data_IF_072399063575
#
_entry.id   IF_072399063575
#
_cell.length_a   1.000
_cell.length_b   1.000
_cell.length_c   1.000
_cell.angle_alpha   90.00
_cell.angle_beta   90.00
_cell.angle_gamma   90.00
#
_symmetry.space_group_name_H-M   'P 1'
#
loop_
_entity.id
_entity.type
_entity.pdbx_description
1 polymer ?
#
# COMPACT_ATOMS: atom_id res chain seq x y z
N UNK A 1 -25.35 6.90 6.32
CA UNK A 1 -23.87 6.90 5.83
C UNK A 1 -24.00 7.25 4.20
N UNK A 2 -23.18 8.17 3.77
CA UNK A 2 -22.94 9.08 2.63
C UNK A 2 -21.13 9.11 2.42
N UNK A 3 -21.12 8.62 0.84
CA UNK A 3 -19.50 8.82 0.91
C UNK A 3 -19.68 10.44 0.48
N UNK A 4 -18.63 10.82 0.76
CA UNK A 4 -17.72 11.73 0.93
C UNK A 4 -16.47 11.95 0.09
N UNK A 5 -16.07 13.33 -0.65
CA UNK A 5 -14.81 13.62 -0.73
C UNK A 5 -14.23 14.28 0.50
N UNK A 6 -12.97 13.96 0.82
CA UNK A 6 -12.58 14.49 1.90
C UNK A 6 -11.77 15.28 1.45
N UNK A 7 -11.02 16.51 2.21
CA UNK A 7 -10.00 17.18 2.34
C UNK A 7 -8.36 16.25 2.09
N UNK A 8 -7.69 16.95 1.86
CA UNK A 8 -6.29 16.06 2.47
C UNK A 8 -5.60 16.09 3.54
N UNK A 9 -5.66 16.66 4.84
CA UNK A 9 -5.58 16.56 5.85
C UNK A 9 -6.81 15.70 6.57
N UNK A 10 -7.38 15.75 6.78
CA UNK A 10 -8.83 14.83 6.95
C UNK A 10 -8.81 13.64 7.09
N UNK A 11 -8.42 13.61 5.35
CA UNK A 11 -8.23 11.94 4.85
C UNK A 11 -6.77 11.18 5.34
N UNK A 12 -5.74 11.86 5.55
CA UNK A 12 -4.56 11.39 6.10
C UNK A 12 -4.35 11.82 7.63
N UNK A 13 -5.48 12.49 8.51
CA UNK A 13 -5.53 12.13 9.63
C UNK A 13 -6.25 10.92 9.98
N UNK A 14 -7.32 10.58 9.55
CA UNK A 14 -8.03 9.40 9.93
C UNK A 14 -7.51 7.86 9.24
N UNK A 15 -6.68 8.10 7.86
CA UNK A 15 -5.46 6.87 7.56
C UNK A 15 -4.59 6.79 8.60
N UNK A 16 -4.01 7.63 9.01
CA UNK A 16 -3.08 7.41 10.41
C UNK A 16 -3.33 7.30 11.56
N UNK A 17 -4.84 7.50 12.09
CA UNK A 17 -5.03 7.95 13.46
C UNK A 17 -5.92 6.69 13.53
N UNK A 18 -6.54 5.70 12.42
CA UNK A 18 -7.61 4.74 12.42
C UNK A 18 -6.94 3.53 13.11
N UNK A 19 -7.91 2.69 13.95
CA UNK A 19 -7.42 1.09 14.39
C UNK A 19 -7.19 0.43 13.61
N UNK A 20 -7.92 0.57 12.30
CA UNK A 20 -7.76 -0.33 11.25
C UNK A 20 -6.05 -0.25 10.38
N UNK A 21 -5.95 -1.68 9.67
CA UNK A 21 -4.20 -1.84 9.32
C UNK A 21 -4.41 -0.89 8.19
N UNK A 22 -3.36 0.48 7.95
CA UNK A 22 -3.41 1.34 6.86
C UNK A 22 -1.73 1.04 6.39
N UNK A 23 -1.91 1.81 4.67
CA UNK A 23 -0.24 1.29 4.19
C UNK A 23 -0.31 2.88 3.42
N UNK A 24 0.78 2.92 3.54
CA UNK A 24 1.25 4.60 2.98
C UNK A 24 0.63 4.54 1.18
N UNK A 25 0.39 3.44 0.79
CA UNK A 25 0.08 3.38 -0.39
C UNK A 25 -1.27 4.06 -0.63
N UNK A 26 -1.68 4.06 0.64
CA UNK A 26 -3.04 4.61 1.08
C UNK A 26 -3.14 6.19 1.38
N UNK A 27 -2.17 6.99 1.60
CA UNK A 27 -1.75 8.39 2.32
C UNK A 27 -1.94 9.65 0.79
N UNK A 28 -2.10 10.60 0.90
CA UNK A 28 -2.54 12.03 0.40
C UNK A 28 -1.33 11.70 -0.46
N UNK A 29 0.05 11.81 0.21
CA UNK A 29 1.69 12.04 -0.89
C UNK A 29 1.13 10.79 -1.75
N UNK A 30 1.17 9.47 -1.48
CA UNK A 30 0.93 8.59 -2.57
C UNK A 30 0.07 8.84 -3.75
N UNK A 31 -1.61 9.58 -3.25
CA UNK A 31 -2.20 10.13 -4.47
C UNK A 31 -1.69 11.15 -5.20
N UNK A 32 -0.56 12.50 -4.62
CA UNK A 32 -0.12 13.54 -5.16
C UNK A 32 0.80 12.92 -6.06
N UNK A 33 1.70 11.93 -5.71
CA UNK A 33 2.77 11.48 -6.25
C UNK A 33 2.22 10.84 -7.46
N UNK A 34 1.20 10.10 -7.50
CA UNK A 34 0.61 9.27 -8.50
C UNK A 34 -0.22 10.13 -9.36
N UNK A 35 -0.39 10.97 -9.17
CA UNK A 35 -0.97 12.49 -9.92
C UNK A 35 0.06 12.77 -11.06
N UNK A 36 1.32 13.50 -9.97
CA UNK A 36 2.26 14.55 -10.68
C UNK A 36 3.41 13.33 -11.88
N UNK A 37 3.15 12.11 -11.79
CA UNK A 37 4.68 11.31 -11.73
C UNK A 37 3.87 10.07 -13.10
N UNK A 38 2.46 9.80 -12.50
CA UNK A 38 1.59 8.86 -13.40
C UNK A 38 0.67 9.04 -14.31
N UNK A 39 0.34 10.04 -14.01
CA UNK A 39 -0.97 10.56 -15.14
C UNK A 39 -2.23 9.85 -14.26
N UNK A 40 -2.48 9.39 -12.88
CA UNK A 40 -3.49 9.30 -11.94
C UNK A 40 -3.85 10.38 -11.64
N UNK A 41 -5.29 10.30 -12.05
CA UNK A 41 -6.39 11.43 -10.86
C UNK A 41 -6.84 10.85 -9.28
N UNK A 42 -6.06 11.60 -8.38
CA UNK A 42 -6.83 10.90 -7.23
C UNK A 42 -7.78 11.31 -6.37
N UNK A 43 -8.95 10.55 -5.95
CA UNK A 43 -10.05 10.60 -5.07
C UNK A 43 -9.65 10.05 -3.49
N UNK A 44 -9.75 11.12 -2.60
CA UNK A 44 -9.68 10.62 -1.24
C UNK A 44 -11.04 10.94 -0.58
N UNK A 45 -11.49 9.56 -0.27
CA UNK A 45 -12.60 9.64 -0.35
C UNK A 45 -13.38 8.84 1.13
N UNK A 46 -14.36 9.12 1.74
CA UNK A 46 -14.82 8.50 3.13
C UNK A 46 -16.09 8.41 2.94
N UNK A 47 -16.58 7.56 4.12
CA UNK A 47 -17.99 6.89 4.45
C UNK A 47 -17.92 7.65 5.33
N UNK A 48 -19.17 8.63 5.59
CA UNK A 48 -19.44 9.29 6.59
C UNK A 48 -20.85 9.33 7.56
N UNK A 49 -20.56 8.98 8.65
CA UNK A 49 -21.97 8.99 9.25
C UNK A 49 -23.05 10.19 9.17
N UNK A 50 -24.06 10.17 9.75
CA UNK A 50 -25.22 11.53 9.91
C UNK A 50 -24.60 12.79 10.90
N UNK A 51 -23.43 11.80 11.91
CA UNK A 51 -22.87 13.11 12.69
C UNK A 51 -21.31 13.45 12.07
N UNK A 52 -21.33 12.98 10.54
CA UNK A 52 -19.94 13.62 10.37
C UNK A 52 -18.52 12.74 10.73
N UNK A 53 -18.72 11.79 11.20
CA UNK A 53 -17.33 10.78 11.54
C UNK A 53 -17.22 9.99 10.43
N UNK A 54 -15.73 9.80 9.89
CA UNK A 54 -15.64 8.92 9.18
C UNK A 54 -15.32 7.82 9.44
N UNK A 55 -16.45 6.87 8.94
CA UNK A 55 -16.08 5.14 9.48
C UNK A 55 -14.89 4.37 8.80
N UNK A 56 -14.93 4.91 7.44
CA UNK A 56 -13.78 4.09 6.74
C UNK A 56 -13.59 5.00 5.50
N UNK A 57 -12.53 4.93 4.95
CA UNK A 57 -11.98 5.87 3.79
C UNK A 57 -10.71 5.16 2.60
N UNK A 58 -10.82 5.60 1.65
CA UNK A 58 -10.16 5.05 0.45
C UNK A 58 -9.42 5.95 -0.14
N UNK A 59 -8.23 5.75 -0.23
CA UNK A 59 -7.23 6.73 -1.83
C UNK A 59 -8.05 5.93 -3.04
N UNK A 60 -8.51 6.56 -3.81
CA UNK A 60 -8.74 5.82 -5.61
C UNK A 60 -7.87 6.29 -6.26
N UNK A 61 -7.13 5.70 -7.00
CA UNK A 61 -6.43 6.42 -7.85
C UNK A 61 -7.43 5.96 -9.42
N UNK A 62 -7.82 7.17 -10.07
CA UNK A 62 -8.44 6.66 -11.42
C UNK A 62 -7.46 7.06 -12.65
N UNK A 63 -7.90 6.03 -13.28
CA UNK A 63 -6.78 5.91 -15.00
C UNK A 63 -7.83 6.39 -16.08
N UNK A 64 -7.46 7.30 -16.94
CA UNK A 64 -8.65 7.43 -18.53
C UNK A 64 -8.02 6.59 -19.02
N UNK A 65 -9.25 6.27 -19.73
CA UNK A 65 -9.09 5.12 -20.79
C UNK A 65 -9.89 5.89 -21.93
N UNK A 66 -9.73 5.60 -23.13
CA UNK A 66 -10.33 5.80 -24.22
C UNK A 66 -12.09 5.83 -24.39
N UNK A 67 -12.63 6.93 -25.37
CA UNK A 67 -14.05 6.51 -25.10
C UNK A 67 -15.06 6.94 -24.01
N UNK A 68 -14.26 8.08 -23.31
CA UNK A 68 -14.58 8.62 -21.86
C UNK A 68 -14.46 8.00 -20.65
N UNK A 69 -14.05 6.51 -21.22
CA UNK A 69 -13.96 5.48 -20.00
C UNK A 69 -13.12 5.60 -18.89
N UNK A 70 -12.97 5.16 -17.73
CA UNK A 70 -11.75 4.90 -16.78
C UNK A 70 -11.89 3.27 -15.76
N UNK A 71 -11.18 3.49 -15.02
CA UNK A 71 -10.94 2.66 -13.91
C UNK A 71 -10.17 3.32 -13.08
N UNK A 72 -10.78 2.42 -11.90
CA UNK A 72 -10.23 2.71 -10.69
C UNK A 72 -9.20 1.48 -9.95
N UNK A 73 -8.33 2.40 -9.00
CA UNK A 73 -7.58 1.37 -8.14
C UNK A 73 -7.15 2.00 -6.62
N UNK A 74 -7.58 1.07 -6.02
CA UNK A 74 -7.43 1.14 -4.38
C UNK A 74 -6.23 0.32 -3.88
N UNK A 75 -4.58 1.04 -4.16
CA UNK A 75 -3.58 0.16 -3.74
C UNK A 75 -3.41 -0.10 -2.47
N UNK A 76 -3.71 -1.19 -1.66
CA UNK A 76 -3.94 -1.86 -0.38
C UNK A 76 -4.80 -1.30 0.37
N UNK A 77 -5.96 -0.31 -0.48
CA UNK A 77 -7.38 -0.26 0.12
C UNK A 77 -7.96 -1.62 0.23
N UNK A 78 -9.09 -1.31 0.87
CA UNK A 78 -9.51 -0.50 1.71
C UNK A 78 -8.65 0.23 3.38
N UNK A 79 -9.31 1.55 3.89
CA UNK A 79 -8.81 2.09 5.53
C UNK A 79 -10.47 1.72 5.66
N UNK A 80 -10.95 0.39 6.22
CA UNK A 80 -11.98 -0.27 6.76
C UNK A 80 -11.85 -1.53 7.71
N UNK A 81 -12.67 -1.24 8.72
CA UNK A 81 -13.14 -3.16 9.39
C UNK A 81 -13.28 -4.20 8.22
N UNK A 82 -12.67 -4.56 7.44
CA UNK A 82 -13.30 -5.81 6.86
C UNK A 82 -14.16 -7.03 7.20
N UNK A 83 -14.04 -7.13 9.04
CA UNK A 83 -14.69 -7.97 9.49
C UNK A 83 -16.18 -7.51 9.82
N UNK A 84 -16.37 -6.17 9.39
CA UNK A 84 -17.96 -5.42 9.72
C UNK A 84 -18.08 -5.57 8.71
N UNK A 85 -19.65 -6.49 8.18
CA UNK A 85 -19.82 -6.89 6.74
C UNK A 85 -20.74 -5.44 5.94
N UNK A 86 -21.50 -5.11 7.65
CA UNK A 86 -22.61 -3.83 6.81
C UNK A 86 -21.84 -2.58 6.49
N UNK A 87 -21.01 -3.05 7.52
CA UNK A 87 -19.76 -1.12 7.03
C UNK A 87 -19.14 -1.60 5.28
N UNK A 88 -18.91 -2.64 4.80
CA UNK A 88 -18.42 -2.84 3.99
C UNK A 88 -19.42 -3.39 2.91
N UNK A 89 -20.21 -3.57 3.04
CA UNK A 89 -21.71 -3.48 2.27
C UNK A 89 -21.86 -1.97 1.95
N UNK A 90 -22.74 -0.94 2.62
CA UNK A 90 -22.48 0.52 2.67
C UNK A 90 -21.39 0.74 2.45
N UNK A 91 -20.53 0.90 2.13
CA UNK A 91 -19.22 1.58 1.49
C UNK A 91 -18.46 1.01 0.33
N UNK A 92 -19.08 -0.37 -0.22
CA UNK A 92 -19.13 -1.02 -1.46
C UNK A 92 -20.16 -0.54 -2.88
N UNK A 93 -21.03 -0.32 -1.92
CA UNK A 93 -22.53 0.11 -2.63
C UNK A 93 -22.13 1.49 -3.29
N UNK A 94 -21.77 2.82 -1.64
CA UNK A 94 -21.57 4.07 -2.16
C UNK A 94 -20.05 4.00 -3.51
N UNK A 95 -19.39 3.52 -3.23
CA UNK A 95 -18.00 3.40 -4.41
C UNK A 95 -18.10 3.09 -5.61
N UNK A 96 -19.53 2.10 -5.60
CA UNK A 96 -19.83 1.13 -6.82
C UNK A 96 -20.55 2.30 -7.54
N UNK A 97 -21.56 3.27 -6.83
CA UNK A 97 -22.57 4.66 -7.35
C UNK A 97 -21.64 5.51 -7.82
N UNK A 98 -20.22 5.57 -6.94
CA UNK A 98 -19.62 6.83 -7.40
C UNK A 98 -18.69 6.53 -8.58
N UNK A 99 -18.28 5.43 -8.76
CA UNK A 99 -17.69 4.44 -10.12
C UNK A 99 -18.07 4.99 -11.12
N UNK A 100 -19.73 4.18 -11.42
CA UNK A 100 -20.64 4.24 -12.29
C UNK A 100 -21.09 5.41 -12.73
N UNK A 101 -20.68 6.61 -11.41
CA UNK A 101 -21.12 8.46 -12.45
C UNK A 101 -19.97 8.62 -13.32
N UNK A 102 -19.25 8.43 -13.05
CA UNK A 102 -17.55 8.60 -13.40
C UNK A 102 -17.33 7.39 -15.11
N UNK A 103 -18.21 6.92 -15.17
CA UNK A 103 -18.18 5.58 -16.50
C UNK A 103 -17.37 5.06 -16.26
N UNK A 104 -16.74 4.53 -15.05
CA UNK A 104 -15.65 3.27 -14.77
C UNK A 104 -16.28 1.55 -15.01
N UNK A 105 -15.12 1.08 -15.81
CA UNK A 105 -15.64 -0.25 -16.23
C UNK A 105 -15.18 -1.44 -15.46
N UNK A 106 -14.63 -0.98 -13.86
CA UNK A 106 -14.17 -1.50 -12.50
C UNK A 106 -13.40 -1.00 -11.76
N UNK A 107 -13.79 -0.90 -10.71
CA UNK A 107 -12.12 -0.22 -9.25
C UNK A 107 -11.86 -2.17 -8.67
N UNK A 108 -10.66 -1.84 -8.91
CA UNK A 108 -9.23 -3.01 -8.55
C UNK A 108 -9.12 -2.70 -6.93
N UNK A 109 -8.80 -3.89 -6.62
CA UNK A 109 -8.15 -3.29 -5.16
C UNK A 109 -7.32 -4.61 -4.84
N UNK A 110 -6.15 -4.53 -3.65
CA UNK A 110 -5.42 -5.37 -3.09
C UNK A 110 -5.12 -5.06 -1.66
N UNK A 111 -6.45 -5.39 -0.93
CA UNK A 111 -5.96 -5.06 0.55
C UNK A 111 -4.94 -5.91 1.05
N UNK A 112 -4.20 -5.48 2.20
CA UNK A 112 -3.14 -6.13 2.58
C UNK A 112 -3.65 -6.26 4.18
N UNK A 113 -4.65 -7.99 3.51
CA UNK A 113 -5.22 -9.12 5.04
C UNK A 113 -4.22 -9.59 4.36
N UNK A 114 -3.36 -10.62 5.60
CA UNK A 114 -2.88 -11.79 5.98
C UNK A 114 -3.75 -12.84 5.16
N UNK A 115 -3.37 -13.61 4.36
CA UNK A 115 -4.49 -14.67 3.58
C UNK A 115 -3.52 -16.01 4.69
N UNK A 116 -2.57 -16.30 4.26
CA UNK A 116 -1.71 -17.14 5.27
C UNK A 116 -0.56 -16.70 6.17
N UNK A 117 0.16 -17.50 6.82
CA UNK A 117 1.56 -17.52 7.24
C UNK A 117 2.51 -18.40 7.08
N UNK A 118 3.66 -18.59 6.40
CA UNK A 118 4.11 -19.63 6.01
C UNK A 118 5.48 -19.17 6.51
N UNK A 119 6.38 -20.38 6.93
CA UNK A 119 7.91 -20.70 7.65
C UNK A 119 8.66 -20.47 6.16
N UNK A 120 10.28 -20.01 6.10
CA UNK A 120 10.93 -20.10 4.84
C UNK A 120 10.64 -21.43 3.86
N UNK A 121 10.86 -22.33 4.71
CA UNK A 121 10.32 -23.76 3.94
C UNK A 121 9.05 -23.80 3.51
N UNK A 122 7.92 -22.93 3.47
CA UNK A 122 6.79 -23.29 2.72
C UNK A 122 5.63 -23.48 3.72
N UNK A 123 5.97 -24.53 5.05
CA UNK A 123 5.26 -24.75 5.86
C UNK A 123 4.09 -23.65 6.27
N UNK A 124 3.16 -24.39 6.56
CA UNK A 124 1.94 -23.11 6.89
C UNK A 124 1.96 -23.00 8.62
N UNK A 125 2.38 -22.01 9.01
CA UNK A 125 1.69 -21.32 10.36
C UNK A 125 0.68 -21.68 10.83
N UNK A 126 0.15 -20.65 10.19
CA UNK A 126 -1.32 -20.24 10.93
C UNK A 126 -2.23 -19.96 9.45
N UNK A 127 -3.41 -20.84 9.19
CA UNK A 127 -4.41 -20.60 8.59
C UNK A 127 -5.56 -19.89 9.85
N UNK A 128 -6.01 -18.98 9.31
CA UNK A 128 -7.09 -18.10 10.24
C UNK A 128 -8.34 -18.09 9.90
N UNK A 129 -9.20 -18.72 10.38
CA UNK A 129 -10.33 -18.79 9.49
C UNK A 129 -11.10 -17.30 9.50
N UNK A 130 -10.55 -16.48 9.93
CA UNK A 130 -10.63 -15.26 9.32
C UNK A 130 -11.07 -14.32 7.86
N UNK A 131 -9.84 -14.93 7.50
CA UNK A 131 -9.92 -14.71 5.86
C UNK A 131 -10.14 -15.34 5.28
N UNK A 132 -10.74 -16.25 5.53
CA UNK A 132 -12.01 -16.82 4.42
C UNK A 132 -13.41 -16.03 4.63
N UNK A 133 -13.33 -15.63 5.89
CA UNK A 133 -14.69 -15.09 5.94
C UNK A 133 -14.38 -13.56 5.42
N UNK A 134 -13.69 -12.79 5.31
CA UNK A 134 -13.13 -11.55 4.88
C UNK A 134 -13.71 -11.75 3.09
N UNK A 135 -12.63 -12.75 2.42
CA UNK A 135 -12.96 -13.22 1.21
C UNK A 135 -14.22 -13.60 0.84
N UNK A 136 -14.99 -14.44 1.84
CA UNK A 136 -16.77 -14.71 1.43
C UNK A 136 -17.37 -13.33 1.60
N UNK A 137 -17.20 -12.65 2.51
CA UNK A 137 -17.80 -11.19 2.37
C UNK A 137 -17.84 -10.35 1.04
N UNK A 138 -16.41 -10.09 0.17
CA UNK A 138 -16.12 -9.41 -0.32
C UNK A 138 -16.78 -10.34 -1.87
N UNK A 139 -16.72 -11.83 -2.16
CA UNK A 139 -17.43 -12.22 -2.76
C UNK A 139 -19.01 -11.82 -2.62
N UNK A 140 -19.77 -12.13 -1.76
CA UNK A 140 -21.17 -11.83 -1.69
C UNK A 140 -21.22 -10.25 -2.00
N UNK A 141 -20.38 -9.68 -2.03
CA UNK A 141 -20.52 -8.20 -2.53
C UNK A 141 -20.36 -7.71 -3.97
N UNK A 142 -19.91 -8.99 -4.22
CA UNK A 142 -20.08 -8.85 -5.87
C UNK A 142 -18.22 -8.44 -6.77
N UNK A 143 -17.88 -8.92 -5.68
CA UNK A 143 -15.84 -8.80 -5.88
C UNK A 143 -15.41 -10.27 -6.48
N UNK A 144 -14.76 -9.83 -7.36
CA UNK A 144 -14.12 -10.86 -7.90
C UNK A 144 -12.83 -11.22 -7.58
N UNK A 145 -12.37 -12.72 -7.10
CA UNK A 145 -10.90 -13.21 -6.98
C UNK A 145 -10.16 -13.45 -7.98
N UNK A 146 -8.82 -12.21 -8.00
CA UNK A 146 -8.18 -12.95 -9.28
C UNK A 146 -7.44 -14.06 -9.30
N UNK A 147 -7.61 -14.61 -8.25
CA UNK A 147 -6.30 -16.22 -7.73
C UNK A 147 -5.40 -15.45 -7.29
N UNK A 148 -4.47 -16.55 -6.27
CA UNK A 148 -3.63 -16.42 -5.67
C UNK A 148 -2.27 -16.42 -6.84
N UNK A 149 -1.55 -15.65 -7.99
CA UNK A 149 -0.63 -16.06 -8.31
C UNK A 149 0.65 -15.83 -8.03
N UNK A 150 1.79 -16.89 -7.82
CA UNK A 150 3.07 -16.48 -7.80
C UNK A 150 4.09 -15.95 -8.42
N UNK A 151 3.90 -15.00 -9.95
CA UNK A 151 4.62 -14.56 -10.80
C UNK A 151 4.29 -13.09 -10.29
N UNK A 152 5.09 -12.41 -10.63
CA UNK A 152 4.88 -10.55 -10.24
C UNK A 152 4.10 -9.75 -10.97
N UNK A 153 3.31 -11.15 -11.35
CA UNK A 153 2.09 -10.07 -12.41
C UNK A 153 1.39 -8.99 -11.92
N UNK A 154 1.24 -8.47 -10.29
CA UNK A 154 0.33 -7.69 -9.99
C UNK A 154 1.14 -6.49 -9.70
N UNK A 155 0.52 -5.30 -9.30
CA UNK A 155 1.49 -4.55 -9.02
C UNK A 155 2.13 -4.11 -7.65
N UNK A 156 1.22 -5.03 -6.65
CA UNK A 156 1.96 -5.22 -5.17
C UNK A 156 2.19 -6.66 -5.48
N UNK A 157 3.25 -6.89 -4.56
CA UNK A 157 3.84 -8.44 -4.14
C UNK A 157 3.17 -8.92 -2.95
N UNK A 158 2.47 -10.45 -3.33
CA UNK A 158 1.75 -11.27 -2.70
C UNK A 158 2.55 -11.84 -1.54
N UNK A 159 3.59 -12.07 -1.56
CA UNK A 159 4.35 -12.63 -0.39
C UNK A 159 5.20 -11.75 -0.16
N UNK A 160 5.37 -11.56 1.39
CA UNK A 160 7.11 -10.62 1.87
C UNK A 160 6.97 -11.15 3.21
N UNK A 161 7.97 -10.92 3.73
CA UNK A 161 8.93 -10.69 4.66
C UNK A 161 8.20 -9.44 5.41
N UNK A 162 7.82 -9.87 7.09
CA UNK A 162 7.54 -8.73 7.90
C UNK A 162 8.35 -8.78 9.12
N UNK A 163 9.73 -8.26 9.81
CA UNK A 163 10.23 -7.93 10.88
C UNK A 163 9.30 -6.75 11.92
N UNK A 164 8.53 -7.42 13.01
CA UNK A 164 7.97 -6.18 14.07
C UNK A 164 9.01 -5.48 14.98
N UNK A 165 9.59 -4.47 13.81
CA UNK A 165 10.65 -3.36 14.83
C UNK A 165 10.08 -3.10 16.28
N UNK A 166 8.91 -3.41 17.16
CA UNK A 166 8.54 -3.27 18.39
C UNK A 166 9.61 -4.18 18.97
N UNK A 167 10.20 -4.94 18.67
CA UNK A 167 10.85 -6.11 19.64
C UNK A 167 12.32 -5.34 20.00
N UNK A 168 12.97 -5.95 21.07
CA UNK A 168 14.20 -5.81 21.49
C UNK A 168 14.85 -6.48 20.26
N UNK A 169 16.18 -5.57 19.92
CA UNK A 169 16.87 -5.82 18.76
C UNK A 169 17.85 -7.42 18.97
N UNK A 170 17.78 -7.40 19.98
CA UNK A 170 18.48 -9.01 20.35
C UNK A 170 17.06 -10.16 20.09
N UNK A 171 15.94 -9.64 20.34
CA UNK A 171 14.99 -10.64 19.80
C UNK A 171 14.86 -10.84 18.58
N UNK A 172 15.19 -9.90 17.36
CA UNK A 172 14.54 -9.55 16.17
C UNK A 172 16.25 -10.46 15.88
N UNK A 173 17.42 -10.36 16.27
CA UNK A 173 18.62 -10.94 15.98
C UNK A 173 18.50 -12.56 16.12
N UNK A 174 17.98 -13.10 17.01
CA UNK A 174 17.37 -14.02 17.30
C UNK A 174 17.00 -15.19 15.97
N UNK A 175 16.12 -14.38 15.35
CA UNK A 175 15.00 -15.14 14.09
C UNK A 175 15.96 -14.73 12.76
N UNK A 176 17.53 -14.74 13.41
CA UNK A 176 17.86 -14.49 11.98
C UNK A 176 18.63 -15.80 11.34
N UNK A 177 18.80 -15.95 10.18
CA UNK A 177 19.94 -17.18 9.69
C UNK A 177 20.90 -16.86 10.07
N UNK A 178 21.95 -18.00 10.38
CA UNK A 178 22.98 -17.90 10.38
C UNK A 178 23.88 -17.22 9.49
N UNK A 179 23.13 -17.00 8.42
CA UNK A 179 24.20 -16.67 6.91
C UNK A 179 23.99 -14.52 7.40
N UNK A 180 22.67 -14.72 7.64
CA UNK A 180 22.43 -13.08 7.82
C UNK A 180 23.47 -12.81 9.02
N UNK A 181 23.20 -13.15 10.09
CA UNK A 181 24.37 -12.82 11.02
C UNK A 181 25.70 -12.42 10.82
N UNK A 182 26.06 -13.14 9.83
CA UNK A 182 27.60 -13.27 9.24
C UNK A 182 27.96 -12.22 8.38
N UNK A 183 26.77 -11.96 7.81
CA UNK A 183 26.68 -10.91 6.54
C UNK A 183 26.58 -9.49 7.68
N UNK A 184 25.98 -9.41 8.80
CA UNK A 184 25.57 -8.52 9.56
C UNK A 184 27.56 -8.10 10.12
N UNK A 185 27.66 -8.79 10.35
CA UNK A 185 28.88 -9.02 11.61
C UNK A 185 30.08 -8.43 10.75
N UNK A 186 29.79 -9.09 9.16
CA UNK A 186 31.04 -8.58 8.35
C UNK A 186 30.80 -7.05 7.92
N UNK A 187 29.89 -6.90 7.76
CA UNK A 187 29.50 -5.29 7.40
C UNK A 187 30.35 -4.42 8.54
N UNK A 188 29.39 -4.54 9.82
CA UNK A 188 30.07 -3.94 11.31
C UNK A 188 32.11 -4.00 10.99
N UNK A 189 32.64 -5.34 10.76
CA UNK A 189 33.61 -5.19 10.88
C UNK A 189 34.75 -4.19 9.73
N UNK A 190 34.30 -3.96 8.24
CA UNK A 190 34.63 -3.19 7.50
C UNK A 190 33.79 -1.80 7.69
N UNK A 191 33.60 -1.38 9.13
CA UNK A 191 32.96 -0.26 9.66
C UNK A 191 31.75 0.48 8.38
N UNK A 192 31.00 -0.16 8.41
CA UNK A 192 29.82 0.22 6.97
C UNK A 192 28.57 1.34 8.47
N UNK A 193 28.58 2.39 7.88
CA UNK A 193 27.73 3.22 8.50
C UNK A 193 26.82 3.19 7.57
N UNK A 194 25.81 3.78 8.24
CA UNK A 194 24.53 3.65 7.70
C UNK A 194 23.76 4.90 8.34
N UNK A 195 23.50 5.78 7.35
CA UNK A 195 22.97 7.76 7.49
C UNK A 195 21.43 8.00 7.19
N UNK A 196 20.87 8.54 7.43
CA UNK A 196 19.61 9.17 7.42
C UNK A 196 19.93 10.04 5.93
N UNK A 197 19.92 9.58 4.77
CA UNK A 197 20.08 10.90 3.58
C UNK A 197 18.71 11.92 3.83
N UNK A 198 19.27 13.38 3.13
CA UNK A 198 19.07 14.29 2.64
C UNK A 198 18.62 14.71 0.82
N UNK A 199 18.18 15.59 1.09
CA UNK A 199 17.45 15.94 -0.54
C UNK A 199 18.96 15.84 -1.22
N UNK A 200 20.13 16.93 -0.65
CA UNK A 200 21.16 16.52 -1.36
C UNK A 200 21.94 15.07 -1.91
N UNK A 201 21.47 14.48 -1.36
CA UNK A 201 22.17 12.31 -1.27
C UNK A 201 21.33 12.10 -2.87
N UNK A 202 20.39 12.99 -2.63
CA UNK A 202 19.16 12.03 -4.08
C UNK A 202 19.99 11.63 -5.12
N UNK A 203 20.85 12.91 -5.81
CA UNK A 203 22.00 12.44 -6.97
C UNK A 203 22.49 11.49 -6.50
N UNK A 204 23.17 11.17 -5.89
CA UNK A 204 24.35 10.02 -5.75
C UNK A 204 23.57 8.85 -5.96
N UNK A 205 22.71 8.60 -4.67
CA UNK A 205 21.34 7.53 -4.86
C UNK A 205 20.76 7.06 -6.45
N UNK A 206 20.49 8.21 -7.46
CA UNK A 206 20.27 7.89 -8.62
C UNK A 206 21.36 7.53 -9.46
N UNK A 207 22.12 7.98 -9.03
CA UNK A 207 23.58 7.31 -9.85
C UNK A 207 24.08 6.00 -9.41
N UNK A 208 23.75 5.54 -8.09
CA UNK A 208 23.46 4.18 -7.94
C UNK A 208 22.59 3.35 -8.22
N UNK A 209 21.28 3.73 -8.22
CA UNK A 209 19.92 2.80 -9.09
C UNK A 209 20.88 3.06 -10.40
N UNK A 210 21.33 4.07 -10.66
CA UNK A 210 21.76 3.45 -12.84
C UNK A 210 22.47 2.27 -12.88
N UNK A 211 23.74 2.23 -11.94
CA UNK A 211 24.72 0.82 -12.16
C UNK A 211 23.77 -0.16 -11.50
N UNK A 212 22.80 -0.09 -10.80
CA UNK A 212 22.17 -0.99 -10.36
C UNK A 212 21.25 -1.80 -11.39
N UNK A 213 20.78 -0.56 -12.46
CA UNK A 213 19.95 -1.37 -13.65
C UNK A 213 20.80 -1.92 -14.66
N UNK A 214 21.55 -1.35 -14.74
CA UNK A 214 22.52 -1.42 -15.94
C UNK A 214 22.99 -2.97 -15.51
N UNK A 215 23.34 -3.63 -14.15
CA UNK A 215 23.55 -4.38 -13.69
C UNK A 215 22.60 -5.93 -13.47
N UNK A 216 21.45 -5.47 -13.38
CA UNK A 216 20.33 -5.99 -13.04
C UNK A 216 19.31 -6.36 -14.12
N UNK A 217 19.51 -5.55 -15.29
CA UNK A 217 18.36 -5.47 -16.66
C UNK A 217 16.91 -4.86 -16.05
N UNK A 218 16.60 -4.28 -15.46
CA UNK A 218 15.81 -3.68 -14.95
C UNK A 218 15.63 -2.09 -15.52
N UNK A 219 14.22 -1.02 -15.84
CA UNK A 219 14.39 0.02 -15.49
C UNK A 219 13.76 0.91 -14.55
N UNK A 220 14.64 1.82 -13.68
CA UNK A 220 14.36 2.68 -12.60
C UNK A 220 13.21 3.93 -12.96
N UNK A 221 12.61 4.49 -12.27
CA UNK A 221 11.89 5.62 -12.46
C UNK A 221 12.86 6.85 -12.79
N UNK A 222 12.48 7.48 -14.03
CA UNK A 222 13.86 8.86 -13.50
C UNK A 222 13.94 9.73 -12.63
N UNK A 223 14.91 10.77 -12.94
CA UNK A 223 15.44 11.42 -11.36
C UNK A 223 14.61 12.08 -10.60
N UNK A 224 13.44 12.47 -11.47
CA UNK A 224 12.82 13.45 -10.93
C UNK A 224 11.47 12.79 -10.73
N UNK A 225 11.56 11.51 -10.55
CA UNK A 225 10.22 10.39 -9.82
C UNK A 225 10.69 10.63 -8.21
N UNK A 226 11.98 10.17 -8.34
CA UNK A 226 12.85 10.53 -6.53
C UNK A 226 12.61 11.60 -6.19
N UNK A 227 12.89 12.49 -6.60
CA UNK A 227 12.83 14.01 -6.09
C UNK A 227 11.32 14.16 -5.59
N UNK A 228 10.56 13.76 -6.42
CA UNK A 228 8.81 14.32 -6.42
C UNK A 228 8.36 13.84 -4.99
N UNK A 229 8.99 12.00 -4.80
CA UNK A 229 8.57 11.43 -3.80
C UNK A 229 9.09 11.51 -2.85
N UNK A 230 10.60 12.51 -2.46
CA UNK A 230 11.06 12.44 -1.72
C UNK A 230 10.32 13.79 -0.75
N UNK A 231 10.14 14.67 -1.83
CA UNK A 231 9.54 16.11 -1.40
C UNK A 231 7.86 16.13 -0.84
N UNK A 232 7.19 15.11 -1.12
CA UNK A 232 5.85 14.66 -0.76
C UNK A 232 6.16 13.89 0.66
N UNK A 233 7.08 12.62 0.62
CA UNK A 233 6.72 11.68 1.83
C UNK A 233 7.33 12.51 2.97
N UNK A 234 8.64 13.74 2.68
CA UNK A 234 9.45 14.46 3.95
C UNK A 234 8.27 15.49 4.99
N UNK A 235 7.47 15.50 4.14
CA UNK A 235 6.40 16.32 4.95
C UNK A 235 5.57 15.41 5.66
N UNK A 236 5.82 14.08 5.60
CA UNK A 236 4.86 13.33 6.97
C UNK A 236 5.79 12.74 7.45
N UNK A 237 6.46 12.66 7.33
CA UNK A 237 7.41 12.06 8.33
C UNK A 237 7.81 10.41 8.28
N UNK A 238 7.17 10.54 6.93
CA UNK A 238 7.14 9.23 6.85
C UNK A 238 8.53 8.32 5.85
N UNK A 239 9.52 9.17 5.92
CA UNK A 239 10.87 9.11 4.73
C UNK A 239 12.02 8.75 5.97
#
# INVERSE_FOLDING_TARGET
>A
MKLKELNIDKFDEFVRNNKYKSHFLQSAAWGELSKEKRNLTPYYLGLVDEKGNILAATLLLQKHLPLNLCYFYAPRGYVIDFNDFELLKSFTKELVSFAKKRKAIYIKLDPDIVWQRTKYDGEVILEEAKEKKIMNSLLKLGYHHLGFTKNFETRQPRYTFRIDLKQDLEEIEKHFSKTTMQRINKSLKLATEVEIGSEKDLGEFYQLMMLTEDRKDFVSYPFEYYETLYRLFKKTDDV
#
